data_IF_789414351222
#
_entry.id   IF_789414351222
#
_cell.length_a   1.000
_cell.length_b   1.000
_cell.length_c   1.000
_cell.angle_alpha   90.00
_cell.angle_beta   90.00
_cell.angle_gamma   90.00
#
_symmetry.space_group_name_H-M   'P 1'
#
loop_
_entity.id
_entity.type
_entity.pdbx_description
1 polymer ?
#
# COMPACT_ATOMS: atom_id res chain seq x y z
N UNK A 1 33.77 -17.78 49.48
CA UNK A 1 34.61 -17.69 48.53
C UNK A 1 34.66 -18.66 47.94
N UNK A 2 34.32 -18.58 46.14
CA UNK A 2 33.76 -19.27 45.06
C UNK A 2 35.14 -20.18 44.52
N UNK A 3 35.03 -21.55 44.94
CA UNK A 3 36.37 -22.22 43.93
C UNK A 3 35.91 -23.54 43.17
N UNK A 4 34.97 -23.56 42.78
CA UNK A 4 34.40 -24.37 42.26
C UNK A 4 34.29 -24.26 40.37
N UNK A 5 35.25 -25.16 39.64
CA UNK A 5 34.77 -24.74 37.97
C UNK A 5 36.40 -24.03 37.77
N UNK A 6 37.68 -24.50 38.47
CA UNK A 6 38.93 -25.09 37.63
C UNK A 6 38.66 -26.16 36.93
N UNK A 7 39.22 -26.49 35.91
CA UNK A 7 39.47 -27.61 34.92
C UNK A 7 38.10 -27.93 34.08
N UNK A 8 37.94 -27.46 32.92
CA UNK A 8 37.26 -28.21 31.78
C UNK A 8 37.75 -27.01 30.64
N UNK A 9 38.43 -26.66 30.28
CA UNK A 9 38.93 -25.57 29.01
C UNK A 9 39.73 -25.38 28.12
N UNK A 10 40.85 -26.61 28.49
CA UNK A 10 42.08 -26.58 26.93
C UNK A 10 41.81 -27.63 26.46
N UNK A 11 41.38 -27.92 25.24
CA UNK A 11 41.75 -28.47 24.10
C UNK A 11 41.46 -27.73 23.22
N UNK A 12 42.56 -26.71 22.53
CA UNK A 12 42.82 -26.50 21.70
C UNK A 12 43.27 -27.35 20.67
N UNK A 13 41.75 -28.00 19.77
CA UNK A 13 42.60 -28.89 18.52
C UNK A 13 42.24 -27.42 17.00
N UNK A 14 42.73 -26.56 17.04
CA UNK A 14 42.62 -25.92 15.73
C UNK A 14 43.40 -26.88 14.66
N UNK A 15 43.27 -27.85 14.21
CA UNK A 15 43.41 -28.47 13.39
C UNK A 15 43.14 -27.29 12.29
N UNK A 16 44.55 -26.35 11.80
CA UNK A 16 44.51 -25.58 10.53
C UNK A 16 43.85 -26.61 9.12
N UNK A 17 43.00 -26.38 8.64
CA UNK A 17 42.33 -27.19 7.41
C UNK A 17 42.54 -26.37 6.39
N UNK A 18 43.78 -25.86 6.18
CA UNK A 18 43.91 -25.20 4.40
C UNK A 18 42.97 -25.86 3.61
N UNK A 19 42.00 -24.49 3.31
CA UNK A 19 40.92 -24.77 2.65
C UNK A 19 39.45 -24.14 2.83
N UNK A 20 40.07 -22.33 2.61
CA UNK A 20 38.77 -21.87 2.99
C UNK A 20 38.72 -19.98 2.31
N UNK A 21 39.67 -19.87 1.30
CA UNK A 21 39.77 -18.74 0.65
C UNK A 21 39.21 -18.15 -0.30
N UNK A 22 37.69 -18.76 -1.27
CA UNK A 22 37.17 -18.77 -2.26
C UNK A 22 35.68 -18.88 -1.44
N UNK A 23 35.68 -19.84 -1.02
CA UNK A 23 33.92 -20.22 -0.28
C UNK A 23 33.21 -19.09 0.21
N UNK A 24 33.89 -18.11 0.92
CA UNK A 24 33.62 -16.89 1.03
C UNK A 24 32.91 -16.10 0.04
N UNK A 25 33.73 -16.07 -1.05
CA UNK A 25 33.79 -14.90 -1.76
C UNK A 25 32.61 -15.22 -3.20
N UNK A 26 32.20 -16.27 -3.36
CA UNK A 26 30.44 -16.82 -3.77
C UNK A 26 29.64 -16.42 -3.09
N UNK A 27 29.33 -17.06 -1.95
CA UNK A 27 28.60 -16.71 -0.81
C UNK A 27 28.39 -14.83 -0.61
N UNK A 28 29.02 -14.28 -0.58
CA UNK A 28 29.25 -13.00 -0.47
C UNK A 28 28.64 -12.02 -1.70
N UNK A 29 29.22 -12.82 -3.26
CA UNK A 29 28.39 -12.45 -4.03
C UNK A 29 26.91 -12.50 -4.65
N UNK A 30 26.57 -13.87 -3.80
CA UNK A 30 24.89 -14.56 -3.95
C UNK A 30 24.33 -13.52 -3.20
N UNK A 31 24.55 -13.05 -1.81
CA UNK A 31 24.20 -11.83 -1.06
C UNK A 31 23.91 -10.46 -1.62
N UNK A 32 24.94 -10.43 -2.08
CA UNK A 32 25.06 -8.74 -3.13
C UNK A 32 23.86 -8.90 -3.62
N UNK A 33 23.57 -9.42 -4.82
CA UNK A 33 22.02 -9.28 -5.83
C UNK A 33 21.15 -9.33 -5.30
N UNK A 34 20.82 -10.34 -3.84
CA UNK A 34 19.63 -10.35 -2.85
C UNK A 34 19.51 -9.09 -2.39
N UNK A 35 20.64 -8.01 -2.20
CA UNK A 35 20.74 -7.09 -1.46
C UNK A 35 20.07 -5.41 -1.76
N UNK A 36 20.70 -6.08 -3.66
CA UNK A 36 20.22 -5.09 -4.75
C UNK A 36 19.06 -5.07 -5.25
N UNK A 37 18.39 -6.49 -5.16
CA UNK A 37 16.83 -6.52 -5.34
C UNK A 37 15.91 -6.05 -4.68
N UNK A 38 16.69 -6.85 -2.93
CA UNK A 38 16.15 -6.28 -1.72
C UNK A 38 15.73 -4.37 -2.05
N UNK A 39 16.74 -4.08 -2.07
CA UNK A 39 16.82 -2.52 -2.45
C UNK A 39 15.90 -1.26 -3.52
N UNK A 40 15.82 -2.23 -4.64
CA UNK A 40 14.66 -1.96 -5.44
C UNK A 40 13.69 -1.86 -5.51
N UNK A 41 13.16 -3.08 -4.64
CA UNK A 41 11.84 -3.40 -3.88
C UNK A 41 11.77 -2.53 -2.72
N UNK A 42 12.79 -1.84 -1.78
CA UNK A 42 12.62 -0.91 -0.81
C UNK A 42 12.28 0.30 -1.53
N UNK A 43 13.43 0.79 -3.01
CA UNK A 43 12.66 2.10 -3.93
C UNK A 43 11.25 2.01 -4.09
N UNK A 44 10.66 0.99 -4.79
CA UNK A 44 9.25 0.79 -5.02
C UNK A 44 8.74 0.89 -3.99
N UNK A 45 8.51 0.79 -2.70
CA UNK A 45 7.66 0.94 -1.66
C UNK A 45 7.80 2.39 -1.72
N UNK A 46 9.04 2.98 -1.37
CA UNK A 46 9.15 4.49 -1.32
C UNK A 46 7.91 5.74 -2.34
N UNK A 47 8.25 4.96 -3.52
CA UNK A 47 7.26 5.72 -4.27
C UNK A 47 5.87 5.36 -4.40
N UNK A 48 5.86 4.29 -3.57
CA UNK A 48 4.37 4.13 -3.28
C UNK A 48 3.76 5.09 -1.91
N UNK A 49 4.96 4.68 -0.76
CA UNK A 49 4.67 6.32 -0.31
C UNK A 49 4.52 7.42 -0.42
N UNK A 50 5.13 7.72 -1.43
CA UNK A 50 5.63 9.26 -2.62
C UNK A 50 3.85 9.26 -3.25
N UNK A 51 3.39 8.28 -3.78
CA UNK A 51 1.78 8.70 -4.34
C UNK A 51 0.67 8.85 -3.21
N UNK A 52 0.89 8.36 -2.06
CA UNK A 52 0.04 8.30 -1.10
C UNK A 52 0.48 9.62 -0.34
N UNK A 53 1.38 10.59 -0.41
CA UNK A 53 1.41 12.08 -0.06
C UNK A 53 0.98 12.87 -0.91
N UNK A 54 1.49 12.63 -2.22
CA UNK A 54 0.50 13.50 -3.23
C UNK A 54 -1.35 13.29 -3.18
N UNK A 55 -1.60 11.98 -3.19
CA UNK A 55 -3.11 11.61 -3.12
C UNK A 55 -3.70 12.56 -1.63
N UNK A 56 -2.92 12.48 -0.63
CA UNK A 56 -3.38 13.14 0.54
C UNK A 56 -3.48 14.45 0.41
N UNK A 57 -2.51 15.12 0.09
CA UNK A 57 -2.28 16.39 -0.35
C UNK A 57 -3.22 16.90 -1.52
N UNK A 58 -3.83 16.28 -2.52
CA UNK A 58 -4.64 16.11 -3.65
C UNK A 58 -6.28 16.27 -2.74
N UNK A 59 -6.34 15.65 -2.15
CA UNK A 59 -7.24 15.87 -1.39
C UNK A 59 -7.64 17.01 -0.30
N UNK A 60 -6.35 17.48 0.41
CA UNK A 60 -6.54 18.21 1.26
C UNK A 60 -7.18 19.76 0.08
N UNK A 61 -6.40 20.11 -0.89
CA UNK A 61 -6.61 20.49 -1.63
C UNK A 61 -8.18 21.08 -2.43
N UNK A 62 -9.05 19.43 -2.70
CA UNK A 62 -10.01 19.77 -3.07
C UNK A 62 -11.38 20.11 -2.09
N UNK A 63 -10.69 19.79 -0.56
CA UNK A 63 -11.90 21.24 -0.43
C UNK A 63 -11.52 22.51 0.07
N UNK A 64 -10.60 23.26 -0.62
CA UNK A 64 -10.40 24.61 -0.94
C UNK A 64 -10.99 24.73 -2.12
N UNK A 65 -10.67 24.23 -3.28
CA UNK A 65 -11.32 24.22 -4.49
C UNK A 65 -12.80 24.58 -4.86
N UNK A 66 -13.54 25.72 -5.22
CA UNK A 66 -14.65 25.93 -5.36
C UNK A 66 -15.06 25.77 -7.05
N UNK A 67 -14.26 25.15 -7.74
CA UNK A 67 -14.58 25.82 -9.24
C UNK A 67 -14.60 24.22 -9.75
N UNK A 68 -15.70 23.88 -9.78
CA UNK A 68 -16.16 23.15 -10.87
C UNK A 68 -15.22 21.89 -11.68
N UNK A 69 -14.91 22.98 -12.30
CA UNK A 69 -13.97 22.26 -12.76
C UNK A 69 -12.12 21.90 -12.60
N UNK A 70 -11.88 22.59 -11.90
CA UNK A 70 -10.98 22.46 -10.82
C UNK A 70 -10.99 21.12 -10.13
N UNK A 71 -12.10 20.69 -9.48
CA UNK A 71 -12.78 19.74 -8.67
C UNK A 71 -12.44 18.37 -9.36
N UNK A 72 -13.19 18.87 -10.92
CA UNK A 72 -13.51 17.51 -11.60
C UNK A 72 -11.85 16.80 -12.10
N UNK A 73 -10.89 17.74 -12.41
CA UNK A 73 -9.94 17.73 -12.79
C UNK A 73 -8.95 17.26 -11.54
N UNK A 74 -8.67 17.64 -10.79
CA UNK A 74 -8.39 16.68 -9.14
C UNK A 74 -8.82 15.68 -9.00
N UNK A 75 -9.94 15.29 -8.79
CA UNK A 75 -10.51 13.93 -9.10
C UNK A 75 -10.10 13.00 -9.75
N UNK A 76 -10.35 13.58 -11.02
CA UNK A 76 -9.22 12.58 -12.23
C UNK A 76 -7.97 12.14 -11.90
N UNK A 77 -6.99 13.32 -11.16
CA UNK A 77 -6.15 12.72 -10.86
C UNK A 77 -5.59 12.19 -9.37
N UNK A 78 -6.91 12.46 -9.06
CA UNK A 78 -6.49 11.36 -7.64
C UNK A 78 -7.01 10.10 -7.76
N UNK A 79 -7.98 9.65 -9.14
CA UNK A 79 -8.05 8.68 -9.32
C UNK A 79 -7.10 7.48 -10.32
N UNK A 80 -6.11 8.52 -11.01
CA UNK A 80 -4.95 8.24 -11.35
C UNK A 80 -3.73 7.75 -10.45
N UNK A 81 -3.70 8.66 -9.32
CA UNK A 81 -3.02 8.41 -8.16
C UNK A 81 -3.16 6.88 -7.39
N UNK A 82 -4.38 6.78 -7.89
CA UNK A 82 -4.75 5.58 -6.84
C UNK A 82 -4.82 4.42 -7.79
N UNK A 83 -4.78 4.49 -8.79
CA UNK A 83 -4.36 3.20 -10.05
C UNK A 83 -2.43 2.99 -10.14
N UNK A 84 -2.29 3.79 -9.94
CA UNK A 84 -0.50 3.63 -10.06
C UNK A 84 0.03 3.09 -8.77
N UNK A 85 -0.56 3.42 -7.50
CA UNK A 85 -0.51 2.48 -6.13
C UNK A 85 -0.29 1.22 -6.61
N UNK A 86 -2.00 0.68 -6.83
CA UNK A 86 -2.33 -0.38 -7.23
C UNK A 86 -1.32 -1.65 -8.23
N UNK A 87 -0.81 -0.26 -9.18
CA UNK A 87 -0.03 -0.99 -10.37
C UNK A 87 1.29 -1.44 -9.79
N UNK A 88 1.90 -0.64 -9.06
CA UNK A 88 3.30 -0.73 -8.11
C UNK A 88 3.20 -1.73 -7.02
N UNK A 89 2.22 -1.81 -6.31
CA UNK A 89 2.10 -3.11 -5.34
C UNK A 89 1.91 -3.99 -5.77
N UNK A 90 1.24 -4.90 -6.85
CA UNK A 90 1.44 -6.07 -7.99
C UNK A 90 2.64 -6.05 -8.41
N UNK A 91 3.78 -5.03 -8.44
CA UNK A 91 4.95 -5.27 -9.14
C UNK A 91 5.60 -5.84 -8.16
N UNK A 92 5.71 -4.90 -6.79
CA UNK A 92 6.60 -5.17 -5.86
C UNK A 92 6.26 -6.44 -4.86
N UNK A 93 4.79 -6.92 -4.91
CA UNK A 93 4.49 -8.35 -4.41
C UNK A 93 4.78 -9.46 -5.25
N UNK A 94 4.73 -9.18 -6.30
CA UNK A 94 5.56 -10.25 -7.61
C UNK A 94 7.06 -10.14 -7.37
N UNK A 95 7.74 -8.63 -7.55
CA UNK A 95 8.78 -9.34 -6.85
C UNK A 95 9.61 -9.80 -5.03
N UNK A 96 8.88 -9.71 -4.89
CA UNK A 96 8.59 -9.90 -3.25
C UNK A 96 8.81 -12.00 -3.39
N UNK A 97 7.48 -12.13 -4.16
CA UNK A 97 7.60 -13.51 -4.21
C UNK A 97 8.63 -14.42 -4.97
N UNK A 98 9.27 -13.39 -5.86
CA UNK A 98 10.21 -14.27 -6.54
C UNK A 98 11.68 -14.20 -5.81
N UNK A 99 11.84 -13.16 -5.36
CA UNK A 99 13.10 -12.97 -4.08
C UNK A 99 12.88 -14.37 -3.05
N UNK A 100 11.83 -14.58 -2.78
CA UNK A 100 11.42 -15.36 -1.47
C UNK A 100 11.38 -16.92 -1.86
N UNK A 101 11.11 -17.00 -3.07
CA UNK A 101 11.67 -18.43 -3.78
C UNK A 101 13.13 -18.55 -3.97
N UNK A 102 13.87 -17.70 -4.57
CA UNK A 102 15.37 -16.96 -4.60
C UNK A 102 15.97 -17.97 -2.88
N UNK A 103 15.33 -17.47 -2.80
CA UNK A 103 15.73 -17.54 -1.02
C UNK A 103 15.55 -19.16 -0.15
N UNK A 104 14.46 -19.60 -0.77
CA UNK A 104 14.08 -20.94 -0.68
C UNK A 104 15.15 -21.81 -1.48
N UNK A 105 15.27 -21.42 -2.66
CA UNK A 105 15.79 -22.57 -3.51
C UNK A 105 17.36 -22.27 -2.90
N UNK A 106 18.10 -21.24 -2.28
CA UNK A 106 19.44 -20.92 -2.02
C UNK A 106 19.51 -21.71 -0.61
N UNK A 107 18.51 -22.82 -0.02
CA UNK A 107 18.46 -23.42 1.09
C UNK A 107 18.61 -24.95 1.14
N UNK A 108 18.19 -24.97 -0.51
CA UNK A 108 18.59 -26.67 -0.58
C UNK A 108 19.96 -26.56 -1.25
N UNK A 109 20.46 -25.96 -1.45
CA UNK A 109 22.00 -25.60 -1.48
C UNK A 109 22.89 -25.94 -0.01
N UNK A 110 23.84 -27.50 0.05
CA UNK A 110 24.43 -27.84 0.98
C UNK A 110 25.40 -26.95 1.96
N UNK A 111 25.62 -25.18 1.10
CA UNK A 111 27.03 -25.10 1.96
C UNK A 111 25.93 -23.62 2.48
N UNK A 112 24.14 -23.38 2.24
CA UNK A 112 23.64 -22.59 2.62
C UNK A 112 22.27 -22.40 3.55
N UNK A 113 22.80 -24.23 4.18
CA UNK A 113 21.40 -24.43 4.82
C UNK A 113 20.80 -23.67 5.67
N UNK A 114 19.55 -24.17 6.24
CA UNK A 114 18.41 -23.45 7.36
C UNK A 114 19.10 -23.00 8.44
N UNK A 115 19.57 -21.86 8.86
CA UNK A 115 19.93 -21.09 9.83
C UNK A 115 21.28 -20.61 9.88
N UNK A 116 22.29 -20.72 8.42
CA UNK A 116 23.32 -19.65 7.93
C UNK A 116 23.09 -18.36 8.47
N UNK A 117 24.77 -17.85 8.63
CA UNK A 117 24.23 -16.11 8.68
C UNK A 117 23.87 -15.86 7.63
N UNK A 118 23.72 -15.73 6.49
CA UNK A 118 23.20 -15.19 5.29
C UNK A 118 21.78 -15.68 5.03
N UNK A 119 21.59 -16.53 5.41
CA UNK A 119 20.28 -17.38 5.47
C UNK A 119 19.27 -16.27 6.63
N UNK A 120 19.85 -15.85 7.91
CA UNK A 120 19.30 -15.35 8.55
C UNK A 120 19.41 -13.74 8.39
N UNK A 121 20.13 -13.72 7.51
CA UNK A 121 20.01 -11.93 6.63
C UNK A 121 19.32 -11.77 5.72
N UNK A 122 18.82 -12.82 5.01
CA UNK A 122 18.03 -13.21 3.85
C UNK A 122 16.66 -13.12 4.44
N UNK A 123 16.17 -13.84 5.31
CA UNK A 123 14.93 -13.67 6.38
C UNK A 123 14.50 -12.23 6.74
N UNK A 124 15.78 -12.13 8.00
CA UNK A 124 15.21 -10.66 8.09
C UNK A 124 14.72 -9.63 7.52
N UNK A 125 15.78 -9.48 6.13
CA UNK A 125 15.25 -8.52 4.89
C UNK A 125 13.85 -8.56 4.44
N UNK A 126 13.74 -9.94 3.95
CA UNK A 126 12.59 -9.76 3.32
C UNK A 126 10.93 -9.93 4.61
N UNK A 127 11.32 -10.38 5.87
CA UNK A 127 10.28 -9.87 6.64
C UNK A 127 10.61 -8.53 6.71
N UNK A 128 11.55 -7.57 6.99
CA UNK A 128 11.25 -6.44 7.18
C UNK A 128 10.55 -5.88 5.44
N UNK A 129 10.54 -6.31 4.54
CA UNK A 129 10.19 -5.86 3.19
C UNK A 129 8.39 -6.02 2.92
N UNK A 130 8.48 -7.15 3.26
CA UNK A 130 7.02 -7.55 4.10
C UNK A 130 6.12 -6.83 4.86
N UNK A 131 6.77 -6.65 5.93
CA UNK A 131 6.13 -5.85 6.77
C UNK A 131 5.96 -4.36 6.53
N UNK A 132 7.32 -4.21 5.41
CA UNK A 132 7.06 -2.31 5.53
C UNK A 132 5.91 -1.92 4.34
N UNK A 133 6.02 -2.71 3.24
CA UNK A 133 5.00 -3.18 2.01
C UNK A 133 3.40 -2.88 3.01
N UNK A 134 3.46 -4.20 4.11
CA UNK A 134 2.38 -3.94 4.67
C UNK A 134 1.49 -2.48 5.43
N UNK A 135 2.79 -2.22 6.09
CA UNK A 135 1.81 -1.03 6.42
C UNK A 135 1.75 0.41 6.04
N UNK A 136 2.59 0.19 4.64
CA UNK A 136 2.51 1.46 3.69
C UNK A 136 0.62 0.82 2.99
N UNK A 137 0.18 -0.18 2.55
CA UNK A 137 -1.24 -0.63 1.92
C UNK A 137 -1.74 -0.56 3.13
N UNK A 138 -1.53 -0.56 4.65
CA UNK A 138 -3.04 -0.16 5.27
C UNK A 138 -2.86 1.29 5.52
N UNK A 139 -1.59 1.83 5.79
CA UNK A 139 -1.66 3.55 5.74
C UNK A 139 -2.73 4.15 4.51
N UNK A 140 -2.37 3.55 3.09
CA UNK A 140 -3.25 3.95 1.81
C UNK A 140 -4.28 3.19 1.81
N UNK A 141 -5.11 2.20 2.88
CA UNK A 141 -5.94 1.75 2.58
C UNK A 141 -6.93 2.67 3.53
N UNK A 142 -6.27 3.20 4.57
CA UNK A 142 -7.21 4.16 5.64
C UNK A 142 -7.29 5.64 4.97
N UNK A 143 -6.53 6.36 3.99
CA UNK A 143 -6.43 6.91 3.31
C UNK A 143 -7.80 7.60 2.26
N UNK A 144 -8.03 6.35 1.93
CA UNK A 144 -9.10 5.84 0.77
C UNK A 144 -10.27 5.93 1.77
N UNK A 145 -10.37 5.13 2.70
CA UNK A 145 -11.59 5.47 3.81
C UNK A 145 -12.26 7.06 4.41
N UNK A 146 -11.18 7.51 4.54
CA UNK A 146 -11.28 9.37 4.67
C UNK A 146 -11.49 10.04 3.97
N UNK A 147 -10.72 9.57 2.54
CA UNK A 147 -11.40 10.52 1.21
C UNK A 147 -13.00 9.96 0.85
N UNK A 148 -13.52 9.13 1.05
CA UNK A 148 -14.85 8.77 1.23
C UNK A 148 -15.87 9.24 2.25
N UNK A 149 -15.23 9.36 3.24
CA UNK A 149 -15.82 10.00 4.50
C UNK A 149 -16.53 11.14 4.20
N UNK A 150 -14.98 11.97 3.76
CA UNK A 150 -15.10 13.33 3.70
C UNK A 150 -16.28 13.68 2.68
N UNK A 151 -15.56 12.83 1.70
CA UNK A 151 -17.01 13.25 0.01
C UNK A 151 -18.32 12.99 0.68
N UNK A 152 -18.58 12.15 1.40
CA UNK A 152 -19.99 11.47 2.22
C UNK A 152 -20.38 12.81 2.88
N UNK A 153 -20.01 13.40 4.06
CA UNK A 153 -20.06 14.51 4.40
C UNK A 153 -20.40 15.67 3.81
N UNK A 154 -19.09 15.95 2.71
CA UNK A 154 -19.46 17.49 1.99
C UNK A 154 -20.61 17.16 1.35
N UNK A 155 -21.14 16.14 0.72
CA UNK A 155 -22.58 15.92 -0.22
C UNK A 155 -23.74 16.41 0.61
N UNK A 156 -23.58 15.58 1.91
CA UNK A 156 -24.56 15.58 2.71
C UNK A 156 -25.07 17.31 3.23
N UNK A 157 -23.41 17.85 3.74
CA UNK A 157 -24.46 18.99 4.23
C UNK A 157 -24.77 20.36 2.98
N UNK A 158 -24.11 19.48 1.63
CA UNK A 158 -24.60 20.34 0.69
C UNK A 158 -26.16 19.88 0.16
N UNK A 159 -26.35 19.03 0.33
CA UNK A 159 -27.51 18.13 0.33
C UNK A 159 -29.04 19.52 1.23
N UNK A 160 -28.26 18.97 2.37
CA UNK A 160 -29.23 19.03 3.57
C UNK A 160 -29.40 21.11 3.08
N UNK A 161 -28.10 21.74 3.46
CA UNK A 161 -28.26 22.99 3.39
C UNK A 161 -29.00 23.69 2.19
N UNK A 162 -29.17 22.63 0.66
CA UNK A 162 -29.83 23.88 -0.79
C UNK A 162 -31.17 23.30 -0.35
N UNK A 163 -31.45 21.89 0.61
CA UNK A 163 -33.04 21.57 0.71
C UNK A 163 -33.79 22.87 1.96
N UNK A 164 -32.97 22.84 3.00
CA UNK A 164 -33.48 24.31 3.77
C UNK A 164 -33.24 25.65 3.32
N UNK A 165 -32.61 25.93 2.73
CA UNK A 165 -32.58 27.69 1.77
C UNK A 165 -33.43 27.75 0.47
N UNK A 166 -34.24 26.84 0.18
CA UNK A 166 -35.44 27.17 -0.67
C UNK A 166 -36.42 27.13 -0.32
N UNK A 167 -36.55 28.99 -0.05
CA UNK A 167 -38.18 29.58 0.31
C UNK A 167 -38.68 29.29 -1.00
N UNK A 168 -40.00 28.56 -0.91
CA UNK A 168 -40.63 28.16 -2.21
C UNK A 168 -40.77 26.66 -2.95
N UNK A 169 -40.52 25.96 -2.40
CA UNK A 169 -41.02 24.55 -2.43
C UNK A 169 -42.39 24.44 -2.70
N UNK A 170 -42.99 24.89 -3.42
CA UNK A 170 -44.82 24.93 -3.79
C UNK A 170 -45.07 23.29 -3.50
N UNK A 171 -46.21 23.14 -2.37
CA UNK A 171 -46.06 21.63 -1.98
C UNK A 171 -46.71 20.57 -3.35
N UNK A 172 -46.34 19.69 -3.81
CA UNK A 172 -46.81 19.13 -5.02
C UNK A 172 -48.07 18.86 -5.13
N UNK A 173 -48.86 19.39 -5.50
CA UNK A 173 -50.54 19.21 -5.28
C UNK A 173 -50.32 17.94 -6.33
N UNK A 174 -50.98 17.05 -6.12
CA UNK A 174 -51.07 15.88 -7.20
C UNK A 174 -52.43 16.48 -8.15
N UNK A 175 -52.26 15.98 -9.57
CA UNK A 175 -52.78 16.58 -10.36
C UNK A 175 -54.69 15.09 -10.71
N UNK A 176 -55.13 15.12 -9.24
CA UNK A 176 -56.35 14.72 -9.08
C UNK A 176 -57.41 15.22 -9.12
N UNK A 177 -57.76 16.64 -9.33
CA UNK A 177 -58.86 17.41 -9.67
C UNK A 177 -58.69 17.85 -11.23
N UNK A 178 -57.67 17.58 -12.13
CA UNK A 178 -57.80 18.00 -13.49
C UNK A 178 -57.90 16.54 -14.57
N UNK A 179 -58.63 15.83 -14.14
CA UNK A 179 -59.17 14.90 -14.81
C UNK A 179 -60.61 14.63 -14.51
N UNK A 180 -61.11 15.32 -14.54
CA UNK A 180 -62.84 15.41 -14.44
C UNK A 180 -63.22 16.89 -14.95
N UNK A 181 -63.82 17.35 -16.64
CA UNK A 181 -64.75 17.92 -16.73
C UNK A 181 -64.02 18.86 -18.02
N UNK A 182 -64.80 18.21 -19.46
CA UNK A 182 -64.88 18.49 -20.23
C UNK A 182 -65.30 17.71 -21.49
N UNK A 183 -66.48 17.30 -21.55
CA UNK A 183 -67.55 16.85 -22.74
C UNK A 183 -68.65 18.13 -22.94
N UNK A 184 -68.31 18.92 -24.09
CA UNK A 184 -69.10 19.81 -24.80
C UNK A 184 -68.40 19.87 -25.88
N UNK A 185 -69.02 19.94 -27.22
CA UNK A 185 -69.31 21.08 -28.28
C UNK A 185 -68.42 20.05 -29.48
N UNK A 186 -69.16 19.14 -30.25
CA UNK A 186 -70.29 19.88 -31.65
C UNK A 186 -70.14 20.63 -32.17
N UNK A 187 -70.46 20.13 -33.63
CA UNK A 187 -70.53 20.70 -34.80
C UNK A 187 -69.47 21.45 -35.89
N UNK A 188 -69.35 21.01 -36.86
CA UNK A 188 -70.02 21.10 -38.15
C UNK A 188 -70.36 19.76 -38.90
#
# INVERSE_FOLDING_TARGET
MNDLLSDSWRKEDIETGNGGGTVEMTNLSSLDGFLKDADAIRSDIEEIERIRKRLHESNAAARTLHAADAVRSLRAKMDADVALVLKKVRVVKAQLDLLERAAETSRTLPESGPGSSADRTRMSVLGGLKSKLKGSMDAFADLRKEIATEYRETVARRYYTVQESSPTRRPWKPWSHLVKGSSCYRKQ
#
